data_IF_561755605256
#
_entry.id   IF_561755605256
#
_cell.length_a   1.000
_cell.length_b   1.000
_cell.length_c   1.000
_cell.angle_alpha   90.00
_cell.angle_beta   90.00
_cell.angle_gamma   90.00
#
_symmetry.space_group_name_H-M   'P 1'
#
loop_
_entity.id
_entity.type
_entity.pdbx_description
1 polymer ?
#
# COMPACT_ATOMS: atom_id res chain seq x y z
N UNK A 1 23.07 1.86 43.10
CA UNK A 1 23.43 1.05 41.41
C UNK A 1 21.90 0.63 41.16
N UNK A 2 20.97 -0.19 42.36
CA UNK A 2 19.90 -1.03 42.45
C UNK A 2 18.92 -0.24 41.03
N UNK A 3 18.74 1.64 41.63
CA UNK A 3 17.70 2.14 40.94
C UNK A 3 17.71 2.12 39.47
N UNK A 4 19.44 2.12 38.89
CA UNK A 4 19.52 1.94 37.40
C UNK A 4 18.85 1.00 36.67
N UNK A 5 19.06 -0.17 37.20
CA UNK A 5 18.65 -1.35 36.72
C UNK A 5 17.53 -1.71 36.44
N UNK A 6 16.44 -1.32 37.51
CA UNK A 6 15.23 -0.99 37.54
C UNK A 6 14.47 -0.37 36.03
N UNK A 7 15.10 0.82 36.16
CA UNK A 7 14.69 2.16 34.70
C UNK A 7 14.93 1.42 33.25
N UNK A 8 16.18 0.62 33.35
CA UNK A 8 16.39 -0.09 32.54
C UNK A 8 15.65 -1.01 32.03
N UNK A 9 15.12 -1.89 32.43
CA UNK A 9 14.08 -3.12 32.83
C UNK A 9 12.91 -2.38 32.47
N UNK A 10 12.08 -1.30 32.65
CA UNK A 10 10.99 -0.72 32.57
C UNK A 10 10.92 -0.24 30.82
N UNK A 11 12.29 0.45 30.50
CA UNK A 11 12.56 0.99 28.99
C UNK A 11 12.31 -0.33 28.54
N UNK A 12 12.88 -1.24 28.95
CA UNK A 12 12.83 -2.65 27.95
C UNK A 12 11.71 -3.18 27.32
N UNK A 13 10.88 -3.29 28.75
CA UNK A 13 9.17 -3.10 28.67
C UNK A 13 8.33 -2.73 27.66
N UNK A 14 8.58 -1.11 27.68
CA UNK A 14 7.72 -0.79 27.06
C UNK A 14 8.12 -0.04 25.59
N UNK A 15 9.83 -0.75 25.34
CA UNK A 15 10.01 -0.70 23.79
C UNK A 15 9.26 -1.84 22.59
N UNK A 16 8.47 -3.09 23.70
CA UNK A 16 7.85 -4.19 23.31
C UNK A 16 6.85 -4.43 23.05
N UNK A 17 6.09 -3.58 23.80
CA UNK A 17 4.81 -3.00 23.12
C UNK A 17 3.81 -2.56 22.06
N UNK A 18 5.17 -1.12 21.77
CA UNK A 18 5.30 -0.92 20.33
C UNK A 18 5.31 -1.38 19.14
N UNK A 19 5.69 -2.21 18.95
CA UNK A 19 6.33 -3.55 17.92
C UNK A 19 5.04 -4.10 17.07
N UNK A 20 3.17 -4.10 17.43
CA UNK A 20 2.01 -4.86 17.88
C UNK A 20 1.33 -4.02 16.43
N UNK A 21 1.70 -3.27 16.20
CA UNK A 21 0.66 -2.64 15.08
C UNK A 21 1.21 -1.55 14.33
N UNK A 22 2.36 -1.67 13.95
CA UNK A 22 2.92 -0.69 13.11
C UNK A 22 2.35 -0.62 11.91
N UNK A 23 2.17 0.43 10.82
CA UNK A 23 1.80 0.12 9.42
C UNK A 23 2.28 -0.35 8.75
N UNK A 24 1.76 -0.67 7.52
CA UNK A 24 2.41 -0.97 6.38
C UNK A 24 3.64 -0.74 5.69
N UNK A 25 4.67 -1.06 5.57
CA UNK A 25 5.77 -0.82 5.05
C UNK A 25 5.48 0.48 3.61
N UNK A 26 6.14 1.24 3.46
CA UNK A 26 5.41 2.05 1.84
C UNK A 26 6.08 1.22 0.82
N UNK A 27 6.82 0.35 0.55
CA UNK A 27 7.50 -0.38 -0.62
C UNK A 27 6.47 -1.37 -0.45
N UNK A 28 5.99 -2.34 0.38
CA UNK A 28 4.70 -2.89 0.49
C UNK A 28 3.54 -2.63 0.00
N UNK A 29 2.92 -1.59 -0.22
CA UNK A 29 2.02 -0.09 -0.30
C UNK A 29 2.30 -0.18 -1.96
N UNK A 30 3.13 0.30 -2.24
CA UNK A 30 3.50 0.29 -3.93
C UNK A 30 3.54 -0.51 -4.97
N UNK A 31 3.98 -1.62 -3.95
CA UNK A 31 3.89 -2.99 -4.52
C UNK A 31 2.98 -3.57 -5.45
N UNK A 32 1.99 -3.17 -3.93
CA UNK A 32 0.62 -3.58 -3.45
C UNK A 32 -0.47 -3.13 -5.04
N UNK A 33 -0.08 -1.89 -5.14
CA UNK A 33 -0.81 -0.87 -5.98
C UNK A 33 -0.41 -1.51 -7.69
N UNK A 34 1.00 -1.67 -7.96
CA UNK A 34 1.21 -1.94 -8.83
C UNK A 34 0.75 -3.34 -9.29
N UNK A 35 0.73 -3.85 -8.56
CA UNK A 35 -0.08 -5.68 -8.84
C UNK A 35 -1.07 -5.25 -8.83
N UNK A 36 -2.26 -4.60 -8.47
CA UNK A 36 -3.49 -4.19 -8.45
C UNK A 36 -3.81 -3.52 -10.34
N UNK A 37 -2.52 -2.66 -10.78
CA UNK A 37 -2.76 -2.20 -12.17
C UNK A 37 -2.28 -3.25 -12.72
N UNK A 38 -1.38 -3.96 -12.84
CA UNK A 38 -0.42 -4.80 -13.87
C UNK A 38 -1.95 -6.07 -13.74
N UNK A 39 -2.49 -6.40 -12.52
CA UNK A 39 -3.73 -7.65 -12.93
C UNK A 39 -5.43 -6.67 -13.64
N UNK A 40 -5.30 -5.12 -13.16
CA UNK A 40 -6.36 -4.96 -14.07
C UNK A 40 -6.15 -4.86 -15.68
N UNK A 41 -4.43 -4.77 -16.36
CA UNK A 41 -3.95 -5.08 -17.25
C UNK A 41 -4.47 -6.25 -17.96
N UNK A 42 -4.53 -7.50 -17.38
CA UNK A 42 -4.72 -8.86 -17.53
C UNK A 42 -6.12 -9.06 -17.93
N UNK A 43 -7.19 -7.63 -17.56
CA UNK A 43 -8.80 -7.90 -18.19
C UNK A 43 -8.97 -8.42 -19.39
N UNK A 44 -9.57 -9.34 -19.92
CA UNK A 44 -10.25 -8.99 -21.48
C UNK A 44 -10.96 -7.92 -21.65
N UNK A 45 -10.02 -7.30 -22.94
CA UNK A 45 -10.37 -6.06 -23.25
C UNK A 45 -10.19 -5.16 -22.30
N UNK A 46 -9.00 -4.96 -21.36
CA UNK A 46 -8.23 -4.09 -20.61
C UNK A 46 -7.44 -3.83 -21.42
N UNK A 47 -7.17 -2.49 -21.00
CA UNK A 47 -5.68 -1.99 -21.25
C UNK A 47 -4.74 -1.95 -20.98
N UNK A 48 -3.52 -1.82 -21.28
CA UNK A 48 -2.17 -1.70 -20.64
C UNK A 48 -1.73 -0.54 -19.63
N UNK A 49 -1.68 -0.88 -18.32
CA UNK A 49 -1.75 0.16 -17.52
C UNK A 49 -0.07 0.24 -16.97
N UNK A 50 0.74 1.31 -17.78
CA UNK A 50 2.51 1.72 -17.26
C UNK A 50 2.24 2.45 -16.20
N UNK A 51 2.11 1.95 -14.75
CA UNK A 51 2.10 3.35 -13.85
C UNK A 51 3.62 3.40 -13.81
N UNK A 52 3.93 4.58 -13.82
CA UNK A 52 5.59 5.71 -13.54
C UNK A 52 5.38 6.25 -12.04
N UNK A 53 4.58 6.29 -11.24
CA UNK A 53 4.82 7.49 -10.03
C UNK A 53 3.51 6.85 -8.81
N UNK A 54 4.14 6.57 -7.74
CA UNK A 54 2.80 6.05 -6.76
C UNK A 54 3.27 7.41 -5.74
N UNK A 55 2.49 8.10 -5.32
CA UNK A 55 2.91 8.96 -3.90
C UNK A 55 2.09 8.49 -2.73
N UNK A 56 1.92 7.87 -2.11
CA UNK A 56 1.30 7.62 -0.77
C UNK A 56 0.84 9.32 -0.28
N UNK A 57 -0.19 9.47 -0.23
CA UNK A 57 -0.90 10.95 0.58
C UNK A 57 -1.44 10.84 1.66
N UNK A 58 -1.66 9.56 2.35
CA UNK A 58 -2.12 9.64 4.03
C UNK A 58 -2.22 7.72 4.31
N UNK A 59 -1.59 7.76 5.56
CA UNK A 59 -1.83 6.16 6.20
C UNK A 59 -2.77 7.01 7.56
N UNK A 60 -3.77 5.99 7.88
CA UNK A 60 -4.67 6.31 9.04
C UNK A 60 -5.27 4.64 9.61
N UNK A 61 -4.56 4.42 10.73
CA UNK A 61 -5.20 3.75 11.13
C UNK A 61 -6.93 3.50 11.69
N UNK A 62 -7.48 1.91 11.28
CA UNK A 62 -8.76 2.22 11.39
C UNK A 62 -9.19 2.29 12.74
N UNK A 63 -9.98 3.07 13.44
CA UNK A 63 -10.43 2.79 14.89
C UNK A 63 -10.41 1.41 15.45
N UNK A 64 -9.86 1.05 16.78
CA UNK A 64 -10.49 -0.39 17.48
C UNK A 64 -9.93 -1.44 16.49
N UNK A 65 -9.07 -1.17 15.60
CA UNK A 65 -8.81 -2.49 14.47
C UNK A 65 -7.44 -2.75 14.58
N UNK A 66 -7.10 -3.97 13.51
CA UNK A 66 -5.18 -3.51 13.09
C UNK A 66 -5.12 -3.42 11.64
N UNK A 67 -6.48 -2.57 11.14
CA UNK A 67 -6.30 -2.08 9.72
C UNK A 67 -5.75 -0.83 9.23
N UNK A 68 -5.34 -0.39 8.47
CA UNK A 68 -4.74 1.05 7.96
C UNK A 68 -5.59 1.03 6.63
N UNK A 69 -5.87 2.23 6.73
CA UNK A 69 -6.94 3.05 5.28
C UNK A 69 -5.48 3.67 5.03
N UNK A 70 -5.22 3.27 3.49
CA UNK A 70 -4.18 3.65 2.85
C UNK A 70 -4.87 4.76 1.86
N UNK A 71 -4.27 5.87 1.40
CA UNK A 71 -4.37 7.00 0.10
C UNK A 71 -3.51 6.81 -0.69
N UNK A 72 -3.65 6.71 -1.94
CA UNK A 72 -2.30 7.24 -2.65
C UNK A 72 -3.05 7.58 -3.84
N UNK A 73 -2.01 8.64 -4.62
CA UNK A 73 -2.48 8.99 -5.54
C UNK A 73 -1.29 8.47 -6.87
N UNK A 74 -2.07 7.62 -7.72
CA UNK A 74 -0.89 6.70 -8.86
C UNK A 74 -0.91 7.74 -10.33
N UNK A 75 0.46 7.76 -10.93
CA UNK A 75 0.20 8.23 -12.17
C UNK A 75 1.10 7.58 -13.43
N UNK A 76 0.11 7.40 -14.52
CA UNK A 76 1.04 6.39 -15.49
C UNK A 76 0.68 6.88 -16.54
N UNK A 77 0.64 6.08 -17.44
CA UNK A 77 0.09 5.58 -19.26
C UNK A 77 -0.86 4.60 -18.89
N UNK A 78 -1.91 4.86 -19.83
CA UNK A 78 -2.84 3.67 -20.02
C UNK A 78 -3.08 3.57 -21.55
N UNK A 79 -2.94 2.55 -21.95
CA UNK A 79 -3.04 1.83 -23.58
C UNK A 79 -4.31 1.39 -24.14
N UNK A 80 -5.09 1.75 -24.64
CA UNK A 80 -6.35 0.84 -24.82
C UNK A 80 -5.92 -0.66 -25.71
N UNK A 81 -6.43 -1.74 -24.94
CA UNK A 81 -5.98 -2.80 -25.77
C UNK A 81 -7.24 -3.24 -26.66
N UNK A 82 -8.37 -2.58 -27.02
CA UNK A 82 -9.58 -2.69 -27.87
C UNK A 82 -8.95 -2.36 -28.97
N UNK A 83 -8.16 -1.61 -29.58
CA UNK A 83 -7.51 -0.91 -30.42
C UNK A 83 -6.83 -1.40 -31.14
N UNK A 84 -6.85 -1.65 -32.70
CA UNK A 84 -5.56 -2.25 -33.21
C UNK A 84 -4.07 -0.58 -33.69
N UNK A 85 -3.54 -0.98 -33.40
CA UNK A 85 -2.15 0.14 -33.16
C UNK A 85 -2.40 0.96 -31.98
N UNK A 86 -2.99 0.47 -31.09
CA UNK A 86 -3.00 1.34 -29.86
C UNK A 86 -1.72 2.10 -29.10
N UNK A 87 -0.92 2.02 -29.58
CA UNK A 87 0.22 2.83 -29.50
C UNK A 87 -0.12 4.30 -29.61
N UNK A 88 -0.65 5.08 -30.51
CA UNK A 88 -1.19 6.16 -31.01
C UNK A 88 -1.79 6.62 -29.83
N UNK A 89 -2.54 5.94 -29.01
CA UNK A 89 -3.20 6.34 -28.46
C UNK A 89 -3.23 5.94 -26.68
N UNK A 90 -1.95 5.97 -26.07
CA UNK A 90 -1.44 5.96 -25.21
C UNK A 90 -2.06 8.02 -24.29
N UNK A 91 -2.60 7.19 -23.19
CA UNK A 91 -2.96 8.62 -22.44
C UNK A 91 -2.57 8.41 -21.36
N UNK A 92 -1.89 9.65 -20.65
CA UNK A 92 -1.80 9.73 -19.18
C UNK A 92 -2.62 9.78 -18.05
N UNK A 93 -2.53 8.81 -16.97
CA UNK A 93 -3.93 8.71 -16.10
C UNK A 93 -2.69 9.53 -14.73
N UNK A 94 -3.78 9.90 -13.92
CA UNK A 94 -4.03 10.22 -12.66
C UNK A 94 -5.12 9.76 -11.91
N UNK A 95 -4.98 8.61 -10.83
CA UNK A 95 -5.82 8.00 -10.22
C UNK A 95 -5.46 8.22 -8.66
N UNK A 96 -6.60 8.69 -8.05
CA UNK A 96 -6.90 8.43 -6.68
C UNK A 96 -7.45 6.98 -5.71
N UNK A 97 -6.13 6.27 -5.18
CA UNK A 97 -6.74 4.86 -4.77
C UNK A 97 -6.56 4.92 -3.09
N UNK A 98 -7.58 4.16 -2.67
CA UNK A 98 -7.80 4.17 -0.82
C UNK A 98 -8.09 2.30 -1.27
N UNK A 99 -7.02 2.15 -0.10
CA UNK A 99 -6.83 0.62 0.00
C UNK A 99 -7.16 0.50 1.76
N UNK A 100 -7.82 -0.78 1.97
CA UNK A 100 -8.13 -1.13 3.62
C UNK A 100 -6.73 -2.24 3.53
N UNK A 101 -5.46 -2.21 4.29
CA UNK A 101 -4.46 -3.16 4.42
C UNK A 101 -4.38 -3.88 6.14
N UNK A 102 -4.53 -5.18 6.40
CA UNK A 102 -4.85 -5.95 7.09
C UNK A 102 -3.24 -6.58 7.38
N UNK A 103 -3.11 -6.88 8.56
CA UNK A 103 -2.10 -8.45 9.22
C UNK A 103 -2.50 -9.51 8.98
N UNK A 104 -2.45 -10.25 7.78
CA UNK A 104 -2.63 -11.70 7.85
C UNK A 104 -2.37 -12.98 8.73
N UNK A 105 -0.66 -12.33 8.98
CA UNK A 105 0.16 -13.20 9.34
C UNK A 105 1.08 -11.91 10.23
N UNK A 106 2.03 -12.24 11.40
CA UNK A 106 2.97 -11.49 11.81
C UNK A 106 3.59 -10.87 10.59
N UNK A 107 4.08 -11.38 9.42
CA UNK A 107 5.02 -10.81 8.40
C UNK A 107 3.99 -10.33 7.44
N UNK A 108 3.06 -10.64 7.16
CA UNK A 108 2.13 -10.92 5.97
C UNK A 108 1.01 -9.53 6.00
N UNK A 109 0.56 -8.44 5.11
CA UNK A 109 0.00 -7.88 4.85
C UNK A 109 -0.98 -8.45 3.61
N UNK A 110 -2.16 -8.00 3.82
CA UNK A 110 -2.85 -8.02 2.71
C UNK A 110 -3.93 -6.87 2.54
N UNK A 111 -4.45 -6.44 1.36
CA UNK A 111 -5.18 -5.18 1.16
C UNK A 111 -6.42 -5.96 0.22
N UNK A 112 -7.54 -4.81 0.84
CA UNK A 112 -8.82 -4.77 -0.02
C UNK A 112 -9.50 -3.13 -0.20
N UNK A 113 -10.49 -3.23 -1.43
CA UNK A 113 -10.72 -2.15 -1.55
C UNK A 113 -11.10 -1.56 -0.35
N UNK A 114 -11.75 -0.11 -0.01
CA UNK A 114 -12.40 0.22 0.47
C UNK A 114 -13.63 0.28 0.11
#
# INVERSE_FOLDING_TARGET
MKSLVIIVKILFITLIFSACNAPPKDDFIKDSIYNRYSIMSLSVGGGTYNVIEIKILSKKKLQNTKEWNVKAEVKGNYKNGSIPDGSKYSQNFNDTVNLIFYKQTQNSWQYRDF
#
